data_IF_113799898767
#
_entry.id   IF_113799898767
#
_cell.length_a   1.000
_cell.length_b   1.000
_cell.length_c   1.000
_cell.angle_alpha   90.00
_cell.angle_beta   90.00
_cell.angle_gamma   90.00
#
_symmetry.space_group_name_H-M   'P 1'
#
loop_
_entity.id
_entity.type
_entity.pdbx_description
1 polymer ?
#
# COMPACT_ATOMS: atom_id res chain seq x y z
N UNK A 1 10.16 -22.23 -0.12
CA UNK A 1 11.18 -21.22 -0.17
C UNK A 1 10.44 -19.80 0.04
N UNK A 2 10.29 -19.44 1.36
CA UNK A 2 9.79 -17.89 2.00
C UNK A 2 11.23 -16.99 2.15
N UNK A 3 10.51 -15.91 2.37
CA UNK A 3 11.38 -14.61 2.63
C UNK A 3 11.56 -15.06 3.94
N UNK A 4 12.44 -14.72 4.80
CA UNK A 4 12.85 -14.28 6.05
C UNK A 4 11.99 -12.72 6.71
N UNK A 5 12.33 -11.97 6.02
CA UNK A 5 12.31 -10.88 5.55
C UNK A 5 11.71 -9.79 5.04
N UNK A 6 10.38 -9.14 4.37
CA UNK A 6 10.87 -8.07 3.37
C UNK A 6 10.67 -6.34 4.95
N UNK A 7 10.69 -5.72 3.25
CA UNK A 7 11.05 -4.55 4.01
C UNK A 7 10.72 -3.50 2.96
N UNK A 8 9.72 -2.38 3.24
CA UNK A 8 9.00 -1.99 2.04
C UNK A 8 8.82 -0.69 2.69
N UNK A 9 8.52 0.30 1.35
CA UNK A 9 7.75 1.69 1.50
C UNK A 9 6.33 1.57 1.65
N UNK A 10 5.89 2.66 2.17
CA UNK A 10 4.47 3.13 3.03
C UNK A 10 4.04 3.95 2.42
N UNK A 11 2.70 4.53 1.36
CA UNK A 11 2.58 6.12 1.51
C UNK A 11 1.29 6.19 2.20
N UNK A 12 0.67 5.84 3.51
CA UNK A 12 0.32 5.64 4.75
C UNK A 12 0.41 5.05 5.84
N UNK A 13 0.20 4.95 6.86
CA UNK A 13 0.07 3.77 7.76
C UNK A 13 -0.91 4.25 8.93
N UNK A 14 -1.98 3.40 9.34
CA UNK A 14 -2.35 3.80 10.86
C UNK A 14 -1.93 3.30 12.52
N UNK A 15 -2.26 2.90 13.39
CA UNK A 15 -1.53 2.63 14.40
C UNK A 15 -1.80 1.36 14.78
N UNK A 16 -3.10 0.55 13.83
CA UNK A 16 -3.39 -0.83 13.88
C UNK A 16 -1.74 -1.45 12.75
N UNK A 17 -1.05 -0.74 11.72
CA UNK A 17 -0.26 -1.68 10.75
C UNK A 17 -0.75 -1.91 9.78
N UNK A 18 -2.27 -1.60 9.45
CA UNK A 18 -2.56 -1.63 7.97
C UNK A 18 -2.25 -0.20 7.12
N UNK A 19 -2.15 -0.51 6.04
CA UNK A 19 -1.40 0.59 5.23
C UNK A 19 -1.77 0.46 3.71
N UNK A 20 -1.69 1.94 2.93
CA UNK A 20 -1.71 2.37 1.68
C UNK A 20 -0.08 1.91 1.13
N UNK A 21 -0.30 1.38 -0.29
CA UNK A 21 0.97 1.09 -1.11
C UNK A 21 0.78 1.56 -2.35
N UNK A 22 1.52 1.53 -3.11
CA UNK A 22 1.29 1.28 -4.39
C UNK A 22 1.38 2.62 -5.37
N UNK A 23 1.59 3.46 -4.91
CA UNK A 23 2.12 5.21 -5.55
C UNK A 23 3.09 5.35 -6.79
N UNK A 24 3.81 4.23 -6.35
CA UNK A 24 4.77 3.62 -6.99
C UNK A 24 4.69 2.92 -8.18
N UNK A 25 3.42 2.18 -7.97
CA UNK A 25 2.68 1.31 -9.45
C UNK A 25 3.17 -0.14 -9.71
N UNK A 26 3.73 -0.30 -8.04
CA UNK A 26 4.08 -2.05 -8.27
C UNK A 26 3.33 -3.10 -7.21
N UNK A 27 2.35 -2.21 -6.84
CA UNK A 27 1.39 -2.75 -5.82
C UNK A 27 1.22 -4.38 -5.29
N UNK A 28 1.13 -4.91 -7.13
CA UNK A 28 0.76 -6.36 -7.01
C UNK A 28 1.87 -7.34 -6.51
N UNK A 29 3.46 -6.42 -7.06
CA UNK A 29 4.60 -7.44 -7.16
C UNK A 29 4.53 -7.06 -5.48
N UNK A 30 4.59 -5.85 -5.32
CA UNK A 30 4.83 -5.39 -3.43
C UNK A 30 4.01 -6.15 -2.77
N UNK A 31 2.72 -6.64 -2.45
CA UNK A 31 1.95 -7.39 -1.89
C UNK A 31 2.07 -9.20 -1.60
N UNK A 32 2.59 -9.32 -3.24
CA UNK A 32 3.15 -10.95 -3.14
C UNK A 32 4.77 -11.00 -2.57
N UNK A 33 5.15 -10.61 -2.34
CA UNK A 33 6.88 -10.32 -1.90
C UNK A 33 6.18 -10.07 -0.25
N UNK A 34 4.93 -9.52 0.27
CA UNK A 34 4.54 -9.11 1.56
C UNK A 34 3.95 -10.83 2.07
N UNK A 35 3.31 -11.03 0.94
CA UNK A 35 2.81 -12.49 1.17
C UNK A 35 3.96 -13.31 1.59
N UNK A 36 5.54 -13.38 0.96
CA UNK A 36 5.85 -14.55 0.91
C UNK A 36 6.92 -14.40 2.30
N UNK A 37 7.07 -13.12 2.57
CA UNK A 37 7.95 -12.87 3.73
C UNK A 37 7.30 -13.25 5.25
N UNK A 38 8.14 -13.89 5.92
CA UNK A 38 7.59 -14.08 7.69
C UNK A 38 7.28 -13.30 8.35
N UNK A 39 8.40 -12.47 7.94
CA UNK A 39 8.29 -10.55 8.69
C UNK A 39 8.23 -9.44 7.81
N UNK A 40 7.13 -9.07 7.88
CA UNK A 40 7.10 -7.91 6.91
C UNK A 40 7.41 -6.16 7.67
N UNK A 41 8.04 -5.39 7.16
CA UNK A 41 8.65 -4.26 7.94
C UNK A 41 7.99 -3.28 6.66
N UNK A 42 7.49 -2.13 6.98
CA UNK A 42 7.38 -1.03 6.62
C UNK A 42 8.07 0.15 7.16
N UNK A 43 9.13 1.06 5.66
CA UNK A 43 9.69 2.19 6.77
C UNK A 43 8.87 3.68 5.68
N UNK A 44 8.90 4.47 6.46
CA UNK A 44 8.89 5.86 5.72
C UNK A 44 8.86 7.17 6.55
N UNK A 45 8.63 8.40 6.23
CA UNK A 45 8.75 9.35 7.22
C UNK A 45 7.71 9.53 7.70
N UNK A 46 7.51 9.83 9.09
CA UNK A 46 6.53 10.33 9.90
C UNK A 46 5.40 10.86 9.28
N UNK A 47 5.22 11.46 8.51
CA UNK A 47 4.10 12.12 7.25
C UNK A 47 2.87 11.33 6.64
N UNK A 48 3.55 10.25 6.92
CA UNK A 48 2.97 8.52 6.32
C UNK A 48 2.16 7.96 7.54
N UNK A 49 2.29 8.65 8.39
CA UNK A 49 1.36 8.71 10.04
C UNK A 49 0.08 8.86 9.32
N UNK A 50 -0.93 7.69 9.47
CA UNK A 50 -2.47 8.77 9.57
C UNK A 50 -3.28 8.18 10.77
N UNK A 51 -4.59 8.59 11.08
CA UNK A 51 -5.67 8.50 12.53
C UNK A 51 -6.08 7.27 11.45
N UNK A 52 -6.54 7.42 10.04
CA UNK A 52 -7.17 7.11 9.30
C UNK A 52 -6.98 7.05 7.79
N UNK A 53 -6.57 5.87 7.30
CA UNK A 53 -6.38 5.39 5.64
C UNK A 53 -7.35 5.90 4.62
N UNK A 54 -6.74 6.41 3.51
CA UNK A 54 -7.33 6.96 2.77
C UNK A 54 -7.72 8.46 2.89
N UNK A 55 -6.84 9.11 3.47
CA UNK A 55 -7.51 10.40 3.85
C UNK A 55 -6.06 11.37 3.59
N UNK A 56 -5.55 11.26 2.93
CA UNK A 56 -3.90 11.92 2.44
C UNK A 56 -3.96 11.57 1.04
N UNK A 57 -4.22 10.04 0.44
CA UNK A 57 -3.44 9.51 -0.83
C UNK A 57 -4.63 8.63 -1.06
N UNK A 58 -5.28 8.32 -2.42
CA UNK A 58 -5.80 7.92 -3.14
C UNK A 58 -5.30 6.45 -3.09
N UNK A 59 -6.73 5.36 -3.30
CA UNK A 59 -6.18 3.97 -3.00
C UNK A 59 -5.71 3.69 -4.65
N UNK A 60 -4.83 3.28 -5.16
CA UNK A 60 -4.40 2.80 -6.02
C UNK A 60 -4.87 1.07 -6.54
N UNK A 61 -5.29 0.72 -7.26
CA UNK A 61 -5.86 -0.28 -8.01
C UNK A 61 -5.81 -0.72 -9.16
N UNK A 62 -4.88 -1.84 -9.14
CA UNK A 62 -4.43 -2.55 -10.85
C UNK A 62 -5.42 -3.14 -11.74
N UNK A 63 -6.12 -3.05 -12.62
CA UNK A 63 -6.84 -3.18 -13.26
C UNK A 63 -6.10 -3.67 -14.52
N UNK A 64 -7.14 -5.18 -15.39
CA UNK A 64 -7.02 -5.40 -16.52
C UNK A 64 -7.17 -4.27 -17.47
N UNK A 65 -6.26 -4.14 -18.79
CA UNK A 65 -6.68 -3.27 -19.74
C UNK A 65 -7.72 -3.81 -20.47
N UNK A 66 -8.40 -5.22 -20.83
CA UNK A 66 -9.60 -5.41 -21.33
C UNK A 66 -11.10 -5.07 -20.32
N UNK A 67 -11.53 -4.03 -20.68
CA UNK A 67 -12.94 -4.28 -20.14
C UNK A 67 -12.64 -2.70 -19.22
N UNK A 68 -11.73 -2.32 -19.00
CA UNK A 68 -11.32 -1.29 -17.99
C UNK A 68 -12.36 -0.11 -17.66
N UNK A 69 -12.66 0.05 -18.97
CA UNK A 69 -14.17 1.09 -18.38
C UNK A 69 -15.16 0.34 -17.44
N UNK A 70 -15.73 -0.70 -17.87
CA UNK A 70 -16.58 -1.45 -16.65
C UNK A 70 -16.14 -1.70 -15.73
N UNK A 71 -14.83 -2.13 -15.34
CA UNK A 71 -14.10 -2.09 -14.00
C UNK A 71 -14.39 -0.52 -13.08
N UNK A 72 -13.58 0.68 -13.95
CA UNK A 72 -14.11 1.74 -13.54
C UNK A 72 -15.17 2.25 -12.73
N UNK A 73 -16.39 1.64 -13.75
CA UNK A 73 -17.78 2.18 -13.32
C UNK A 73 -18.11 0.97 -12.08
N UNK A 74 -17.30 -0.04 -12.19
CA UNK A 74 -17.84 -1.05 -10.58
C UNK A 74 -17.18 -0.31 -9.72
N UNK A 75 -15.61 0.22 -9.49
CA UNK A 75 -15.33 1.09 -8.58
C UNK A 75 -15.77 2.31 -8.24
N UNK A 76 -16.68 3.27 -8.94
CA UNK A 76 -17.40 4.01 -9.03
C UNK A 76 -18.55 4.05 -8.36
N UNK A 77 -19.16 3.13 -7.49
CA UNK A 77 -19.73 2.08 -6.90
C UNK A 77 -19.66 2.03 -4.95
N UNK A 78 -18.18 2.24 -4.85
CA UNK A 78 -17.80 2.15 -3.96
C UNK A 78 -17.42 3.87 -2.94
N UNK A 79 -18.37 4.98 -3.55
CA UNK A 79 -18.28 5.81 -3.18
C UNK A 79 -16.97 6.62 -3.18
N UNK A 80 -16.04 6.50 -4.14
CA UNK A 80 -14.73 6.68 -4.57
C UNK A 80 -14.69 7.64 -5.92
N UNK A 81 -14.00 8.23 -6.52
CA UNK A 81 -13.93 8.95 -7.86
C UNK A 81 -12.47 7.96 -8.21
N UNK A 82 -12.52 7.17 -8.79
CA UNK A 82 -11.66 6.39 -9.81
C UNK A 82 -11.21 7.74 -10.87
N UNK A 83 -9.71 7.56 -10.82
CA UNK A 83 -9.07 8.18 -11.77
C UNK A 83 -7.92 7.66 -12.19
N UNK A 84 -7.91 6.94 -13.97
CA UNK A 84 -7.38 6.45 -14.27
C UNK A 84 -5.25 7.29 -14.21
N UNK A 85 -4.42 6.42 -13.93
CA UNK A 85 -3.18 7.14 -13.51
C UNK A 85 -3.02 7.19 -15.19
N UNK A 86 -1.63 8.60 -15.01
CA UNK A 86 -1.63 8.52 -16.15
C UNK A 86 0.02 9.49 -16.15
N UNK A 87 0.90 9.42 -16.98
CA UNK A 87 2.28 9.75 -17.13
C UNK A 87 1.88 11.24 -17.43
N UNK A 88 3.29 11.75 -17.48
CA UNK A 88 3.12 13.60 -17.42
C UNK A 88 3.02 13.79 -18.61
N UNK A 89 3.24 12.93 -19.42
CA UNK A 89 2.87 13.21 -21.12
C UNK A 89 1.14 12.86 -21.90
N UNK A 90 0.42 12.15 -20.35
CA UNK A 90 -0.78 12.10 -20.56
C UNK A 90 -1.73 10.57 -20.75
N UNK A 91 -0.29 9.97 -21.36
CA UNK A 91 -0.36 8.70 -21.85
C UNK A 91 -1.09 7.91 -20.43
N UNK A 92 -1.85 6.98 -20.24
CA UNK A 92 -2.35 5.27 -19.25
C UNK A 92 -0.54 5.33 -18.82
N UNK A 93 -0.24 5.16 -17.41
CA UNK A 93 0.60 4.36 -17.05
C UNK A 93 0.48 2.66 -17.14
N UNK A 94 1.23 2.18 -17.20
CA UNK A 94 1.27 0.59 -17.57
C UNK A 94 2.29 -0.01 -16.46
N UNK A 95 1.81 -0.39 -15.70
CA UNK A 95 2.16 -1.17 -14.43
C UNK A 95 3.35 -2.43 -15.33
N UNK A 96 4.28 -2.93 -14.38
CA UNK A 96 5.25 -3.82 -14.76
C UNK A 96 4.45 -4.95 -15.74
N UNK A 97 3.28 -5.42 -14.76
CA UNK A 97 2.27 -6.79 -15.43
C UNK A 97 1.69 -6.23 -16.76
N UNK A 98 1.54 -4.57 -17.24
CA UNK A 98 1.25 -4.84 -18.67
C UNK A 98 -0.44 -4.60 -18.45
N UNK A 99 -0.59 -3.79 -16.98
CA UNK A 99 -1.66 -2.93 -16.39
C UNK A 99 -2.11 -2.02 -16.45
N UNK A 100 -2.97 -1.50 -15.74
CA UNK A 100 -3.45 0.12 -15.76
C UNK A 100 -3.90 0.41 -14.51
N UNK A 101 -3.43 1.49 -13.69
CA UNK A 101 -3.67 1.91 -12.04
C UNK A 101 -5.23 2.76 -12.34
N UNK A 102 -6.18 2.41 -11.85
CA UNK A 102 -7.50 3.44 -11.30
C UNK A 102 -7.16 4.28 -9.61
N UNK A 103 -6.41 5.35 -9.47
CA UNK A 103 -6.56 5.91 -8.48
C UNK A 103 -7.72 6.39 -7.70
N UNK A 104 -8.47 5.48 -6.66
CA UNK A 104 -9.72 5.62 -6.15
C UNK A 104 -9.71 6.52 -4.74
N UNK A 105 -10.02 8.21 -5.31
CA UNK A 105 -10.31 9.20 -3.90
C UNK A 105 -11.00 9.11 -3.44
N UNK A 106 -11.32 8.84 -2.13
CA UNK A 106 -12.54 8.96 -0.85
C UNK A 106 -12.38 10.40 -0.36
N UNK A 107 -14.13 10.54 -0.24
CA UNK A 107 -14.06 11.74 0.38
C UNK A 107 -13.72 11.53 2.19
N UNK A 108 -14.42 10.42 2.57
CA UNK A 108 -14.42 10.02 3.14
C UNK A 108 -13.41 8.27 3.47
N UNK A 109 -13.03 8.37 5.32
CA UNK A 109 -12.47 6.59 5.28
C UNK A 109 -13.82 5.49 5.28
N UNK A 110 -13.30 4.50 3.94
CA UNK A 110 -14.69 3.73 4.03
C UNK A 110 -14.64 2.47 5.15
N UNK A 111 -15.35 1.48 5.64
CA UNK A 111 -15.23 0.12 6.00
C UNK A 111 -13.79 -0.65 5.09
N UNK A 112 -12.63 -0.54 5.71
CA UNK A 112 -11.74 -0.99 5.14
C UNK A 112 -11.97 -2.74 5.01
N UNK A 113 -12.36 -3.33 5.85
CA UNK A 113 -12.46 -4.91 5.35
C UNK A 113 -13.73 -5.45 4.17
N UNK A 114 -14.72 -4.10 4.49
CA UNK A 114 -15.79 -4.90 3.30
C UNK A 114 -15.31 -4.17 2.08
N UNK A 115 -14.36 -2.73 1.73
CA UNK A 115 -13.65 -2.23 0.58
C UNK A 115 -12.87 -3.61 0.11
N UNK A 116 -11.73 -3.78 1.16
CA UNK A 116 -10.94 -5.42 0.63
C UNK A 116 -11.60 -6.21 0.02
N UNK A 117 -12.40 -7.01 0.86
CA UNK A 117 -13.31 -8.41 0.39
C UNK A 117 -13.91 -8.14 -1.15
N UNK A 118 -14.78 -6.84 -1.11
CA UNK A 118 -15.57 -6.24 -2.51
C UNK A 118 -13.88 -6.20 -3.58
N UNK A 119 -12.95 -5.30 -3.43
CA UNK A 119 -11.93 -5.60 -4.38
C UNK A 119 -11.73 -6.74 -5.05
N UNK A 120 -11.32 -7.81 -3.93
CA UNK A 120 -10.94 -9.01 -4.33
C UNK A 120 -12.00 -10.48 -4.99
N UNK A 121 -13.31 -9.50 -4.93
CA UNK A 121 -13.84 -10.06 -5.74
C UNK A 121 -14.38 -9.42 -7.19
N UNK A 122 -13.57 -8.24 -7.52
CA UNK A 122 -14.29 -7.33 -8.72
C UNK A 122 -13.82 -8.11 -9.84
N UNK A 123 -14.74 -8.38 -10.93
CA UNK A 123 -14.04 -8.42 -11.65
C UNK A 123 -13.13 -7.57 -12.71
N UNK A 124 -12.03 -7.99 -13.33
CA UNK A 124 -11.39 -6.86 -14.12
C UNK A 124 -10.15 -6.13 -12.78
N UNK A 125 -10.44 -6.36 -11.56
CA UNK A 125 -9.24 -6.00 -10.54
C UNK A 125 -8.32 -6.96 -10.72
N UNK A 126 -6.70 -6.55 -10.82
CA UNK A 126 -6.06 -7.34 -10.28
C UNK A 126 -5.14 -7.39 -8.98
N UNK A 127 -5.15 -6.29 -8.63
CA UNK A 127 -4.64 -6.20 -7.02
C UNK A 127 -4.99 -4.35 -6.68
N UNK A 128 -5.13 -4.15 -5.15
CA UNK A 128 -5.11 -3.37 -5.16
C UNK A 128 -4.11 -2.69 -3.59
N UNK A 129 -3.86 -1.49 -3.66
CA UNK A 129 -3.05 -0.92 -2.47
C UNK A 129 -3.25 -0.89 -0.82
N UNK A 130 -4.25 -1.53 -0.49
CA UNK A 130 -4.73 -1.74 0.58
C UNK A 130 -4.43 -2.86 1.30
N UNK A 131 -3.14 -2.97 2.31
CA UNK A 131 -2.87 -3.90 2.95
C UNK A 131 -3.09 -3.79 4.07
N UNK A 132 -4.33 -4.48 4.30
CA UNK A 132 -4.50 -5.42 6.03
C UNK A 132 -4.00 -6.18 6.75
N UNK A 133 -3.56 -5.59 7.93
CA UNK A 133 -2.78 -6.93 8.42
C UNK A 133 -1.45 -7.38 7.95
N UNK A 134 -1.21 -6.89 6.94
CA UNK A 134 0.36 -7.51 6.47
C UNK A 134 1.48 -7.24 7.39
N UNK A 135 1.26 -6.28 8.03
CA UNK A 135 2.83 -5.25 8.60
C UNK A 135 2.89 -5.97 9.62
N UNK A 136 4.29 -6.00 10.62
CA UNK A 136 4.45 -6.67 11.49
C UNK A 136 4.96 -5.46 12.57
N UNK A 137 5.48 -4.44 11.60
CA UNK A 137 6.52 -3.65 12.25
C UNK A 137 6.41 -2.45 11.27
N UNK A 138 6.27 -0.79 11.67
CA UNK A 138 6.33 -0.18 10.29
C UNK A 138 7.36 1.01 11.65
N UNK A 139 8.59 1.33 10.66
CA UNK A 139 8.84 2.45 11.12
C UNK A 139 9.36 3.96 10.69
N UNK A 140 8.75 4.88 11.61
CA UNK A 140 8.85 6.28 10.77
C UNK A 140 10.26 6.81 11.00
N UNK A 141 10.43 8.09 10.03
CA UNK A 141 11.99 8.60 10.66
C UNK A 141 11.53 10.33 10.08
N UNK A 142 11.40 11.25 11.60
CA UNK A 142 11.87 12.64 11.38
C UNK A 142 13.09 13.47 10.54
N UNK A 143 12.67 13.72 9.64
CA UNK A 143 13.80 14.55 9.17
C UNK A 143 14.83 15.11 10.03
N UNK A 144 16.06 14.72 9.49
CA UNK A 144 17.52 14.80 10.22
C UNK A 144 17.60 14.15 11.81
N UNK A 145 16.54 13.72 12.59
CA UNK A 145 16.94 13.19 13.58
C UNK A 145 16.10 11.41 13.38
N UNK A 146 17.15 10.49 14.04
CA UNK A 146 16.38 9.04 13.92
C UNK A 146 15.43 8.79 14.97
N UNK A 147 14.48 8.96 15.81
CA UNK A 147 13.74 8.82 16.26
C UNK A 147 12.76 7.63 15.94
N UNK A 148 12.96 6.34 16.45
CA UNK A 148 12.10 5.27 15.55
C UNK A 148 10.92 5.29 16.31
N UNK A 149 10.09 5.74 15.64
CA UNK A 149 8.78 5.76 16.17
C UNK A 149 8.14 4.33 15.93
N UNK A 150 8.24 2.86 16.83
CA UNK A 150 8.01 1.62 16.42
C UNK A 150 6.30 1.61 16.78
N UNK A 151 5.97 1.09 15.97
CA UNK A 151 4.58 0.50 15.97
C UNK A 151 4.63 -1.04 15.80
N UNK A 152 4.40 -1.53 17.39
CA UNK A 152 4.62 -2.91 17.12
C UNK A 152 3.21 -3.47 17.48
N UNK A 153 3.02 -4.49 16.64
CA UNK A 153 1.66 -5.62 16.51
C UNK A 153 1.65 -6.17 18.15
N UNK A 154 3.19 -6.69 18.62
CA UNK A 154 2.87 -7.60 19.59
C UNK A 154 3.98 -7.47 20.71
N UNK A 155 4.23 -5.98 20.86
CA UNK A 155 4.93 -5.66 21.88
C UNK A 155 6.42 -5.82 22.87
N UNK A 156 6.80 -6.29 21.75
CA UNK A 156 8.14 -6.53 21.83
C UNK A 156 9.67 -5.67 21.64
N UNK A 157 10.40 -5.21 22.55
CA UNK A 157 11.32 -4.07 22.33
C UNK A 157 12.94 -4.81 22.07
N UNK A 158 12.64 -5.41 20.91
CA UNK A 158 13.79 -6.35 20.27
C UNK A 158 14.87 -5.99 19.24
N UNK A 159 13.81 -5.76 18.36
CA UNK A 159 14.40 -4.98 16.66
C UNK A 159 15.66 -3.82 16.55
N UNK A 160 15.36 -2.94 17.66
CA UNK A 160 16.01 -1.40 17.81
C UNK A 160 17.41 -1.56 17.72
N UNK A 161 17.94 -2.63 18.04
CA UNK A 161 19.24 -2.80 18.48
C UNK A 161 19.84 -3.35 17.16
N UNK A 162 19.18 -3.78 16.25
CA UNK A 162 19.61 -4.58 14.54
C UNK A 162 19.64 -3.98 13.64
N UNK A 163 19.14 -2.30 13.68
CA UNK A 163 19.17 -1.70 12.75
C UNK A 163 20.52 -0.96 12.69
N UNK A 164 21.46 -1.59 12.93
CA UNK A 164 23.10 -0.30 13.09
C UNK A 164 23.51 -1.33 11.48
N UNK A 165 23.01 -2.15 10.90
CA UNK A 165 23.73 -3.01 10.45
C UNK A 165 23.11 -3.18 8.56
N UNK A 166 21.46 -2.39 8.82
CA UNK A 166 20.87 -2.75 7.53
C UNK A 166 21.15 -1.60 6.41
N UNK A 167 22.12 -2.09 5.28
CA UNK A 167 22.67 -1.01 4.38
C UNK A 167 21.79 -1.03 3.31
N UNK A 168 21.03 -0.25 2.97
CA UNK A 168 19.92 0.47 2.16
C UNK A 168 20.79 0.11 0.82
N UNK A 169 19.53 -0.96 -0.18
CA UNK A 169 19.84 -0.86 -1.61
C UNK A 169 18.58 -0.32 -1.86
N UNK A 170 19.44 0.94 -2.57
CA UNK A 170 18.65 1.80 -3.52
C UNK A 170 18.53 1.26 -5.21
#
# INVERSE_FOLDING_TARGET
>A
NGLDIAVDGMDEVDAELNAVKGLGGALTREKIVAMAARQFVLIGDHTKEVDDLLTTVPLPVEVLQFGAERTQQLLSNLECRPVLRTNDDGTPFVTDNGNIIYDCHFEFAPDFESLDAFLDITPGVVEHGLFLGFADDAFSFLQQTLRLTNLHRNGGAHLVQQLDEFIFIH
#
